data_IF_784362189552
#
_entry.id   IF_784362189552
#
_cell.length_a   1.000
_cell.length_b   1.000
_cell.length_c   1.000
_cell.angle_alpha   90.00
_cell.angle_beta   90.00
_cell.angle_gamma   90.00
#
_symmetry.space_group_name_H-M   'P 1'
#
loop_
_entity.id
_entity.type
_entity.pdbx_description
1 polymer ?
#
# COMPACT_ATOMS: atom_id res chain seq x y z
N UNK A 1 1.99 -20.25 -7.45
CA UNK A 1 0.86 -21.00 -7.16
C UNK A 1 1.26 -22.19 -6.37
N UNK A 2 0.73 -22.58 -5.33
CA UNK A 2 1.01 -24.27 -4.45
C UNK A 2 -0.12 -24.83 -5.50
N UNK A 3 0.76 -26.29 -5.50
CA UNK A 3 -0.20 -26.96 -6.06
C UNK A 3 0.13 -28.87 -5.29
N UNK A 4 -0.72 -29.23 -5.34
CA UNK A 4 -0.77 -30.90 -4.52
C UNK A 4 -0.48 -30.75 -2.89
N UNK A 5 -1.72 -29.96 -2.54
CA UNK A 5 -1.78 -29.92 -1.16
C UNK A 5 -2.94 -29.73 -1.26
N UNK A 6 -3.17 -29.72 0.38
CA UNK A 6 -4.58 -29.89 0.88
C UNK A 6 -5.60 -28.70 0.19
N UNK A 7 -5.12 -27.64 0.52
CA UNK A 7 -5.29 -26.00 -0.08
C UNK A 7 -4.75 -25.22 -1.25
N UNK A 8 -5.23 -24.21 -1.53
CA UNK A 8 -4.68 -23.14 -2.38
C UNK A 8 -3.50 -22.33 -2.04
N UNK A 9 -3.19 -23.11 -0.36
CA UNK A 9 -2.34 -22.39 0.42
C UNK A 9 -1.07 -23.54 1.07
N UNK A 10 -1.31 -24.73 0.50
CA UNK A 10 -0.32 -25.59 0.63
C UNK A 10 -0.18 -26.61 -0.73
N UNK A 11 0.95 -26.89 -0.77
CA UNK A 11 1.45 -27.87 -1.48
C UNK A 11 2.68 -27.16 -2.29
N UNK A 12 3.30 -27.48 -3.24
CA UNK A 12 4.79 -27.36 -4.18
C UNK A 12 4.41 -26.35 -4.73
N UNK A 13 5.47 -25.60 -4.46
CA UNK A 13 5.66 -24.20 -5.43
C UNK A 13 6.09 -23.92 -7.35
N UNK A 14 5.29 -23.78 -7.71
CA UNK A 14 4.97 -23.92 -9.07
C UNK A 14 4.56 -22.68 -9.47
N UNK A 15 5.57 -21.74 -10.55
CA UNK A 15 5.97 -20.50 -11.17
C UNK A 15 5.71 -20.76 -12.87
N UNK A 16 5.02 -20.03 -13.54
CA UNK A 16 4.53 -20.00 -14.78
C UNK A 16 5.75 -18.70 -15.40
N UNK A 17 5.96 -19.92 -16.76
CA UNK A 17 7.21 -18.74 -16.80
C UNK A 17 7.23 -19.53 -18.74
N UNK A 18 7.60 -18.15 -19.25
CA UNK A 18 7.13 -18.79 -21.11
C UNK A 18 6.19 -19.88 -21.24
N UNK A 19 5.19 -19.44 -20.64
CA UNK A 19 4.19 -20.14 -20.70
C UNK A 19 4.02 -21.32 -19.76
N UNK A 20 4.94 -22.17 -19.91
CA UNK A 20 4.88 -23.44 -18.56
C UNK A 20 5.51 -23.05 -17.15
N UNK A 21 4.29 -24.32 -16.49
CA UNK A 21 4.24 -24.47 -15.21
C UNK A 21 5.34 -25.41 -14.51
N UNK A 22 6.32 -24.88 -13.79
CA UNK A 22 7.47 -25.71 -13.61
C UNK A 22 7.59 -25.60 -11.77
N UNK A 23 7.87 -26.40 -11.19
CA UNK A 23 8.61 -26.38 -9.43
C UNK A 23 9.44 -25.31 -9.33
N UNK A 24 9.72 -24.98 -8.18
CA UNK A 24 10.75 -23.87 -7.74
C UNK A 24 11.72 -24.27 -6.95
N UNK A 25 13.12 -24.06 -7.20
CA UNK A 25 14.18 -24.37 -6.84
C UNK A 25 14.95 -23.65 -6.20
N UNK A 26 15.42 -22.82 -5.37
CA UNK A 26 16.17 -21.68 -4.98
C UNK A 26 18.09 -22.30 -5.09
N UNK A 27 18.59 -21.64 -5.59
CA UNK A 27 19.82 -21.68 -6.29
C UNK A 27 21.30 -21.92 -4.77
N UNK A 28 20.48 -21.39 -3.51
CA UNK A 28 21.55 -21.68 -2.01
C UNK A 28 20.22 -22.32 -1.16
N UNK A 29 19.63 -23.08 -2.01
CA UNK A 29 18.51 -23.73 -0.67
C UNK A 29 17.65 -22.69 -0.57
N UNK A 30 16.15 -23.68 0.17
CA UNK A 30 15.17 -22.37 0.80
C UNK A 30 15.79 -21.61 2.20
N UNK A 31 15.38 -20.73 3.21
CA UNK A 31 15.28 -20.63 3.89
C UNK A 31 14.01 -20.34 4.26
N UNK A 32 13.89 -19.68 6.02
CA UNK A 32 12.17 -19.65 6.76
C UNK A 32 12.21 -18.07 5.99
N UNK A 33 13.00 -17.30 5.89
CA UNK A 33 12.43 -15.89 5.24
C UNK A 33 11.63 -16.31 3.75
N UNK A 34 12.45 -17.20 2.90
CA UNK A 34 11.98 -17.63 1.29
C UNK A 34 10.90 -17.78 1.54
N UNK A 35 10.25 -19.31 2.08
CA UNK A 35 9.40 -19.80 2.38
C UNK A 35 7.98 -18.28 3.09
N UNK A 36 8.48 -17.84 3.90
CA UNK A 36 7.64 -16.75 4.44
C UNK A 36 6.99 -15.94 3.53
N UNK A 37 8.06 -15.26 2.60
CA UNK A 37 7.66 -14.49 1.46
C UNK A 37 6.78 -15.31 0.21
N UNK A 38 7.12 -16.57 0.04
CA UNK A 38 5.65 -17.45 -0.56
C UNK A 38 4.58 -17.26 0.18
N UNK A 39 4.36 -17.34 1.53
CA UNK A 39 3.12 -17.34 1.92
C UNK A 39 2.43 -15.66 1.83
N UNK A 40 3.17 -14.92 2.19
CA UNK A 40 2.59 -13.81 1.89
C UNK A 40 2.58 -12.84 0.40
N UNK A 41 2.99 -13.45 -0.25
CA UNK A 41 2.61 -13.07 -1.57
C UNK A 41 1.58 -13.82 -2.54
N UNK A 42 1.27 -15.12 -1.90
CA UNK A 42 0.11 -15.96 -2.00
C UNK A 42 -1.65 -15.60 -1.08
N UNK A 43 -0.88 -14.26 -0.45
CA UNK A 43 -2.35 -14.37 0.13
C UNK A 43 -2.62 -15.34 1.54
N UNK A 44 -1.52 -16.28 2.02
CA UNK A 44 -1.51 -17.07 3.15
C UNK A 44 -1.30 -17.39 3.98
N UNK A 45 -0.85 -15.69 4.66
CA UNK A 45 -0.83 -15.82 5.67
C UNK A 45 1.07 -16.07 6.40
N UNK A 46 1.43 -16.56 7.17
CA UNK A 46 2.80 -16.95 7.25
C UNK A 46 3.16 -18.34 7.10
N UNK A 47 4.33 -18.99 7.36
CA UNK A 47 4.54 -20.49 7.09
C UNK A 47 4.57 -21.14 8.42
N UNK A 48 3.65 -22.52 8.10
CA UNK A 48 3.45 -23.53 9.38
C UNK A 48 4.50 -24.27 9.36
N UNK A 49 4.93 -24.96 8.30
CA UNK A 49 5.38 -25.95 8.01
C UNK A 49 6.09 -26.33 6.44
N UNK A 50 7.44 -26.89 6.43
CA UNK A 50 7.95 -27.21 5.18
C UNK A 50 8.31 -28.21 5.23
N UNK A 51 8.22 -29.11 4.39
CA UNK A 51 8.38 -30.70 4.28
C UNK A 51 9.34 -30.62 2.91
N UNK A 52 10.51 -31.37 3.12
CA UNK A 52 11.54 -31.60 1.96
C UNK A 52 11.02 -33.04 1.58
N UNK A 53 10.97 -33.74 0.44
CA UNK A 53 11.12 -35.18 0.07
C UNK A 53 12.03 -35.17 -1.54
N UNK A 54 13.06 -36.28 -1.64
CA UNK A 54 13.55 -36.62 -2.36
C UNK A 54 12.91 -37.99 -3.43
N UNK A 55 12.91 -37.30 -4.33
CA UNK A 55 11.95 -38.28 -5.43
C UNK A 55 13.33 -38.96 -6.06
N UNK A 56 12.84 -40.34 -6.81
CA UNK A 56 13.49 -41.23 -7.89
C UNK A 56 13.74 -40.73 -9.00
N UNK A 57 13.15 -40.13 -9.14
CA UNK A 57 13.31 -38.92 -10.53
C UNK A 57 13.24 -38.11 -10.44
N UNK A 58 13.99 -37.73 -11.47
CA UNK A 58 14.32 -35.75 -11.53
C UNK A 58 13.28 -35.28 -12.35
N UNK A 59 12.70 -34.10 -11.56
CA UNK A 59 11.60 -33.48 -12.56
C UNK A 59 12.25 -32.25 -13.24
N UNK A 60 11.73 -31.76 -14.25
CA UNK A 60 12.36 -30.28 -14.45
C UNK A 60 11.82 -28.96 -13.22
N UNK A 61 13.10 -28.12 -12.98
CA UNK A 61 12.09 -27.33 -12.34
C UNK A 61 13.22 -26.20 -12.74
N UNK A 62 12.85 -24.93 -12.21
CA UNK A 62 12.92 -23.29 -12.05
C UNK A 62 14.03 -22.80 -11.06
N UNK A 63 14.72 -22.94 -11.42
CA UNK A 63 15.88 -22.35 -10.38
C UNK A 63 15.72 -20.64 -10.28
N UNK A 64 15.77 -20.19 -9.05
CA UNK A 64 15.89 -19.21 -8.69
C UNK A 64 16.62 -18.64 -7.95
N UNK A 65 17.19 -17.37 -8.37
CA UNK A 65 18.30 -16.58 -6.95
C UNK A 65 17.56 -16.30 -6.06
N UNK A 66 18.12 -17.11 -4.79
CA UNK A 66 17.54 -16.79 -3.04
C UNK A 66 17.50 -15.67 -2.78
N UNK A 67 18.16 -14.42 -3.26
CA UNK A 67 18.18 -12.96 -3.12
C UNK A 67 16.97 -12.21 -3.75
N UNK A 68 16.47 -12.41 -4.88
CA UNK A 68 15.47 -12.22 -5.46
C UNK A 68 13.94 -12.91 -4.86
N UNK A 69 13.94 -13.84 -4.32
CA UNK A 69 12.88 -14.17 -3.20
C UNK A 69 12.38 -12.97 -2.26
N UNK A 70 13.84 -12.60 -2.06
CA UNK A 70 13.55 -11.26 -0.80
C UNK A 70 12.97 -10.43 -1.36
N UNK A 71 13.28 -9.58 -2.88
CA UNK A 71 12.84 -8.58 -3.42
C UNK A 71 11.29 -8.22 -4.15
N UNK A 72 10.80 -7.23 -4.14
CA UNK A 72 9.77 -6.57 -4.93
C UNK A 72 10.06 -7.24 -5.82
N UNK A 73 10.76 -7.49 -6.65
CA UNK A 73 10.75 -7.79 -8.31
C UNK A 73 9.66 -8.84 -8.73
N UNK A 74 9.79 -8.73 -9.94
CA UNK A 74 8.95 -10.05 -10.62
C UNK A 74 9.88 -11.41 -10.36
N UNK A 75 9.12 -12.25 -9.86
CA UNK A 75 9.94 -13.62 -9.75
C UNK A 75 10.35 -14.02 -11.06
N UNK A 76 9.06 -13.93 -12.48
CA UNK A 76 9.58 -14.51 -13.42
C UNK A 76 10.97 -13.51 -13.91
N UNK A 77 11.45 -12.68 -13.81
CA UNK A 77 12.64 -12.21 -14.32
C UNK A 77 14.00 -12.82 -13.64
N UNK A 78 13.79 -13.50 -12.24
CA UNK A 78 15.13 -13.54 -11.93
C UNK A 78 14.77 -15.50 -12.03
N UNK A 79 14.25 -16.17 -13.04
CA UNK A 79 14.72 -17.59 -13.68
C UNK A 79 15.34 -17.45 -14.04
N UNK A 80 16.52 -18.69 -13.51
CA UNK A 80 17.79 -18.81 -14.55
C UNK A 80 17.31 -19.64 -15.92
N UNK A 81 17.23 -19.28 -17.07
CA UNK A 81 16.86 -19.70 -17.82
C UNK A 81 17.92 -21.20 -18.53
N UNK A 82 18.06 -22.44 -17.88
CA UNK A 82 18.83 -23.19 -17.72
C UNK A 82 17.94 -24.67 -17.86
N UNK A 83 18.16 -26.02 -18.36
CA UNK A 83 17.58 -27.45 -18.49
C UNK A 83 18.28 -27.83 -17.10
N UNK A 84 17.62 -27.62 -16.13
CA UNK A 84 17.83 -28.05 -15.02
C UNK A 84 16.65 -28.55 -14.19
N UNK A 85 17.07 -29.81 -13.66
CA UNK A 85 16.15 -31.18 -13.10
C UNK A 85 17.08 -31.45 -11.42
N UNK A 86 15.51 -31.66 -10.72
CA UNK A 86 16.12 -31.77 -9.29
C UNK A 86 14.96 -32.95 -8.90
N UNK A 87 16.22 -33.91 -7.97
CA UNK A 87 14.96 -35.19 -7.62
C UNK A 87 14.41 -34.36 -5.90
N UNK A 88 14.23 -32.99 -5.55
CA UNK A 88 13.95 -32.24 -4.25
C UNK A 88 12.56 -31.95 -4.66
N UNK A 89 11.50 -32.10 -3.70
CA UNK A 89 10.38 -31.46 -3.97
C UNK A 89 9.99 -30.47 -2.64
N UNK A 90 9.55 -29.71 -2.53
CA UNK A 90 9.66 -28.85 -1.19
C UNK A 90 8.31 -28.46 -1.17
N UNK A 91 7.36 -28.77 -0.02
CA UNK A 91 6.53 -28.57 0.58
C UNK A 91 6.03 -27.45 1.28
N UNK A 92 4.82 -26.77 0.81
CA UNK A 92 5.05 -25.22 1.77
C UNK A 92 3.76 -25.50 2.32
N UNK A 93 3.30 -25.31 3.44
CA UNK A 93 2.07 -25.21 4.65
C UNK A 93 2.20 -23.91 4.82
N UNK A 94 1.23 -22.95 4.61
CA UNK A 94 0.89 -21.34 4.87
C UNK A 94 -0.31 -21.23 5.55
N UNK A 95 -0.31 -20.62 6.59
CA UNK A 95 -1.09 -20.45 7.98
C UNK A 95 -2.57 -19.65 7.12
N UNK A 96 -3.56 -20.50 6.66
CA UNK A 96 -4.41 -20.41 5.80
C UNK A 96 -5.70 -19.90 7.18
N UNK A 97 -5.30 -19.38 8.47
CA UNK A 97 -5.79 -19.55 9.47
C UNK A 97 -5.95 -18.78 10.05
N UNK A 98 -5.67 -17.49 9.80
CA UNK A 98 -6.07 -16.08 10.24
C UNK A 98 -6.67 -15.06 8.97
N UNK A 99 -7.88 -14.24 9.64
CA UNK A 99 -8.22 -12.99 8.58
C UNK A 99 -8.47 -12.03 9.42
N UNK A 100 -8.82 -10.82 8.98
CA UNK A 100 -9.08 -9.41 9.37
C UNK A 100 -9.97 -9.23 8.03
N UNK A 101 -11.50 -9.13 8.51
CA UNK A 101 -12.96 -8.89 8.17
C UNK A 101 -13.59 -7.41 8.52
N UNK A 102 -14.32 -6.98 7.66
CA UNK A 102 -15.41 -6.15 7.80
C UNK A 102 -14.61 -4.62 8.31
N UNK A 103 -12.89 -4.46 8.31
CA UNK A 103 -12.39 -3.74 8.10
C UNK A 103 -12.41 -2.88 6.82
N UNK A 104 -11.24 -1.30 7.33
CA UNK A 104 -11.27 -0.49 6.30
C UNK A 104 -9.88 -1.09 5.48
N UNK A 105 -9.13 -1.89 5.89
CA UNK A 105 -8.07 -2.48 4.66
C UNK A 105 -7.73 -3.40 5.11
N UNK A 106 -7.06 -4.58 4.83
CA UNK A 106 -5.90 -5.84 5.17
C UNK A 106 -5.20 -5.62 6.41
N UNK A 107 -5.11 -5.07 6.85
CA UNK A 107 -4.64 -4.79 8.20
C UNK A 107 -5.72 -4.52 9.62
N UNK A 108 -6.84 -4.01 9.24
CA UNK A 108 -8.07 -4.07 10.06
C UNK A 108 -9.15 -4.33 10.28
N UNK A 109 -9.56 -4.64 10.88
CA UNK A 109 -10.95 -5.41 11.31
C UNK A 109 -11.26 -6.25 11.91
N UNK A 110 -12.50 -7.00 12.29
CA UNK A 110 -12.65 -8.23 12.98
C UNK A 110 -11.68 -9.28 12.71
N UNK A 111 -11.11 -9.92 13.85
CA UNK A 111 -10.61 -11.06 13.84
C UNK A 111 -11.31 -12.37 13.73
N UNK A 112 -11.09 -12.87 12.47
CA UNK A 112 -11.23 -14.61 12.67
C UNK A 112 -10.11 -15.22 12.05
N UNK A 113 -10.78 -16.45 13.18
CA UNK A 113 -9.60 -17.77 13.10
C UNK A 113 -9.96 -19.00 12.63
N UNK A 114 -9.75 -20.00 11.77
CA UNK A 114 -9.96 -20.95 11.13
C UNK A 114 -9.92 -22.20 11.98
N UNK A 115 -10.83 -23.15 11.83
CA UNK A 115 -10.28 -24.33 12.83
C UNK A 115 -11.22 -25.40 11.96
N UNK A 116 -10.58 -26.48 11.65
CA UNK A 116 -11.43 -27.35 10.99
C UNK A 116 -12.29 -27.32 9.84
N UNK A 117 -12.05 -26.89 8.91
CA UNK A 117 -12.91 -25.91 7.76
C UNK A 117 -14.02 -24.82 8.24
N UNK A 118 -14.03 -24.23 9.40
CA UNK A 118 -14.79 -23.38 9.33
C UNK A 118 -13.84 -21.95 10.27
N UNK A 119 -14.43 -20.90 10.43
CA UNK A 119 -14.11 -19.73 10.74
C UNK A 119 -14.42 -19.66 12.07
N UNK A 120 -14.30 -18.92 13.20
CA UNK A 120 -14.23 -18.89 14.37
C UNK A 120 -13.87 -16.88 14.60
N UNK A 121 -15.06 -16.38 15.22
CA UNK A 121 -14.19 -15.55 15.99
C UNK A 121 -13.70 -15.70 16.97
N UNK A 122 -13.19 -14.35 17.67
CA UNK A 122 -12.38 -14.25 18.75
C UNK A 122 -12.52 -13.42 19.60
N UNK A 123 -12.93 -13.67 21.11
CA UNK A 123 -13.68 -13.04 22.01
C UNK A 123 -13.04 -11.61 22.70
N UNK A 124 -13.31 -10.40 22.56
CA UNK A 124 -12.24 -9.50 23.29
C UNK A 124 -12.31 -9.49 24.58
N UNK A 125 -12.68 -10.42 25.39
CA UNK A 125 -12.15 -10.85 26.71
C UNK A 125 -11.01 -11.74 26.85
N UNK A 126 -10.94 -12.97 25.69
CA UNK A 126 -9.96 -13.52 25.73
C UNK A 126 -9.36 -12.94 24.91
N UNK A 127 -8.75 -11.95 24.66
CA UNK A 127 -7.90 -11.61 23.38
C UNK A 127 -6.33 -10.52 24.09
N UNK A 128 -5.61 -10.62 24.26
CA UNK A 128 -4.47 -9.05 24.59
C UNK A 128 -4.10 -8.65 23.75
N UNK A 129 -3.08 -8.00 24.41
CA UNK A 129 -1.85 -7.21 23.50
C UNK A 129 -0.88 -8.71 23.01
N UNK A 130 -0.14 -9.28 23.68
CA UNK A 130 0.34 -10.22 23.26
C UNK A 130 -0.32 -11.18 22.18
N UNK A 131 -1.30 -11.52 22.19
CA UNK A 131 -1.83 -12.43 21.17
C UNK A 131 -1.89 -11.58 19.74
N UNK A 132 -2.51 -9.77 19.96
CA UNK A 132 -2.48 -8.64 19.14
C UNK A 132 -1.20 -8.51 18.11
N UNK A 133 -0.06 -8.85 19.19
CA UNK A 133 1.53 -8.43 18.79
C UNK A 133 1.46 -9.93 17.99
N UNK A 134 1.12 -10.89 17.85
CA UNK A 134 0.99 -12.21 16.96
C UNK A 134 0.16 -12.10 15.71
N UNK A 135 -0.72 -11.93 15.80
CA UNK A 135 -1.73 -11.78 14.70
C UNK A 135 -1.11 -10.15 13.85
N UNK A 136 -0.50 -9.46 14.52
CA UNK A 136 -0.46 -8.47 13.15
C UNK A 136 1.09 -8.80 12.40
N UNK A 137 2.03 -9.68 13.35
CA UNK A 137 3.20 -10.43 12.71
C UNK A 137 3.28 -11.18 11.58
N UNK A 138 1.92 -12.06 12.14
CA UNK A 138 1.48 -13.16 11.10
C UNK A 138 0.58 -12.54 10.09
N UNK A 139 0.50 -11.74 9.84
CA UNK A 139 -0.31 -10.90 9.05
C UNK A 139 0.63 -9.93 8.36
N UNK A 140 1.81 -9.96 8.51
CA UNK A 140 2.91 -8.92 8.19
C UNK A 140 2.14 -7.12 8.12
N UNK A 141 1.78 -7.10 9.06
CA UNK A 141 1.15 -5.72 9.12
C UNK A 141 1.88 -4.51 10.41
N UNK A 142 2.72 -4.74 10.69
CA UNK A 142 3.47 -4.66 11.71
C UNK A 142 3.40 -4.46 13.05
N UNK A 143 3.22 -3.76 14.14
CA UNK A 143 2.32 -3.82 15.39
C UNK A 143 0.89 -3.68 15.29
N UNK A 144 0.54 -3.86 16.63
CA UNK A 144 -0.40 -3.66 17.02
C UNK A 144 -1.08 -2.00 17.32
N UNK A 145 -1.97 -1.62 16.84
CA UNK A 145 -2.14 0.17 16.91
C UNK A 145 -2.98 0.24 17.85
N UNK A 146 -4.07 -0.67 17.51
CA UNK A 146 -6.05 -0.46 17.90
C UNK A 146 -6.38 -1.54 18.39
N UNK A 147 -6.90 -2.02 19.52
CA UNK A 147 -7.54 -2.85 20.10
C UNK A 147 -9.23 -2.86 20.85
N UNK A 148 -10.43 -3.38 20.54
CA UNK A 148 -11.12 -2.84 20.79
C UNK A 148 -12.26 -4.06 20.62
N UNK A 149 -13.17 -4.00 21.33
CA UNK A 149 -14.55 -5.69 20.87
C UNK A 149 -15.07 -4.73 20.39
N UNK A 150 -16.04 -5.10 19.20
CA UNK A 150 -16.74 -4.69 18.65
C UNK A 150 -17.87 -5.78 18.70
N UNK A 151 -19.40 -5.38 18.67
CA UNK A 151 -20.49 -5.78 18.65
C UNK A 151 -20.59 -7.08 17.41
N UNK A 152 -20.28 -8.48 17.62
CA UNK A 152 -20.93 -9.12 16.44
C UNK A 152 -22.61 -9.17 16.02
N UNK A 153 -23.14 -9.69 14.95
CA UNK A 153 -24.64 -9.43 14.61
C UNK A 153 -24.80 -11.14 15.03
N UNK A 154 -26.04 -11.65 15.69
CA UNK A 154 -26.60 -12.93 15.75
C UNK A 154 -26.58 -13.75 14.49
N UNK A 155 -26.64 -13.33 13.14
CA UNK A 155 -26.31 -14.60 12.56
C UNK A 155 -24.76 -14.52 11.43
N UNK A 156 -23.74 -13.86 12.14
CA UNK A 156 -22.57 -13.79 11.45
C UNK A 156 -21.76 -14.78 12.53
N UNK A 157 -22.17 -14.70 13.85
CA UNK A 157 -21.24 -16.01 14.48
C UNK A 157 -20.84 -17.10 14.34
N UNK A 158 -19.87 -17.76 14.14
CA UNK A 158 -19.59 -19.03 13.85
C UNK A 158 -19.47 -19.69 14.90
N UNK A 159 -19.71 -21.23 15.44
CA UNK A 159 -20.02 -22.10 16.50
C UNK A 159 -19.14 -22.01 18.09
N UNK A 160 -18.01 -21.29 17.99
CA UNK A 160 -17.02 -21.47 19.03
C UNK A 160 -15.99 -20.29 19.03
N UNK A 161 -15.72 -20.01 20.33
CA UNK A 161 -15.13 -18.93 20.59
C UNK A 161 -13.00 -19.74 21.31
N UNK A 162 -12.29 -19.05 20.96
CA UNK A 162 -10.87 -19.89 21.22
C UNK A 162 -10.41 -18.51 22.26
N UNK A 163 -9.60 -19.04 23.55
CA UNK A 163 -8.49 -17.73 23.56
C UNK A 163 -7.36 -18.41 23.57
N UNK A 164 -6.24 -17.56 23.40
CA UNK A 164 -5.25 -17.54 22.74
C UNK A 164 -4.22 -17.31 23.99
N UNK A 165 -3.08 -17.12 24.20
CA UNK A 165 -2.18 -17.22 25.45
C UNK A 165 -0.96 -17.10 24.95
N UNK A 166 -0.80 -16.38 24.15
CA UNK A 166 0.35 -15.70 23.64
C UNK A 166 1.52 -15.08 24.37
N UNK A 167 2.72 -15.48 24.10
CA UNK A 167 3.89 -14.85 24.82
C UNK A 167 4.63 -13.61 24.39
N UNK A 168 4.07 -13.33 23.06
CA UNK A 168 3.99 -12.11 22.31
C UNK A 168 5.21 -12.85 20.89
N UNK A 169 5.94 -13.34 21.18
CA UNK A 169 7.09 -13.75 19.76
C UNK A 169 6.73 -15.23 19.17
N UNK A 170 5.89 -15.56 19.53
CA UNK A 170 5.32 -16.38 18.08
C UNK A 170 5.34 -16.03 16.52
N UNK A 171 5.26 -17.60 15.89
CA UNK A 171 5.24 -16.81 14.99
C UNK A 171 4.12 -17.16 14.50
N UNK A 172 3.16 -17.28 14.65
CA UNK A 172 1.66 -17.62 13.97
C UNK A 172 0.80 -18.11 15.48
N UNK A 173 -0.76 -17.11 15.00
CA UNK A 173 -1.55 -17.34 16.74
C UNK A 173 -1.90 -19.13 17.34
N UNK A 174 -1.91 -19.43 15.99
CA UNK A 174 -1.85 -21.48 16.70
C UNK A 174 -0.88 -21.82 16.93
N UNK A 175 0.52 -21.24 17.15
CA UNK A 175 1.56 -21.73 17.95
C UNK A 175 1.39 -21.61 19.47
N UNK A 176 1.04 -20.42 19.83
CA UNK A 176 0.40 -19.90 20.78
C UNK A 176 0.12 -20.69 21.78
N UNK A 177 -0.20 -21.44 23.12
CA UNK A 177 -0.68 -21.64 23.91
C UNK A 177 -2.56 -21.56 23.78
N UNK A 178 -3.30 -22.24 23.41
CA UNK A 178 -4.46 -22.12 23.26
C UNK A 178 -5.43 -23.26 24.34
N UNK A 179 -6.30 -22.23 24.72
CA UNK A 179 -7.87 -23.43 25.54
C UNK A 179 -8.75 -23.44 24.77
N UNK A 180 -8.86 -24.54 24.43
CA UNK A 180 -10.50 -24.83 23.69
C UNK A 180 -11.72 -24.81 24.73
N UNK A 181 -12.27 -23.11 24.84
CA UNK A 181 -13.73 -22.47 25.54
C UNK A 181 -14.68 -23.22 24.36
N UNK A 182 -15.49 -24.66 25.54
CA UNK A 182 -16.70 -25.08 25.29
C UNK A 182 -17.60 -23.86 24.86
N UNK A 183 -17.57 -22.44 25.05
CA UNK A 183 -18.19 -21.86 25.02
C UNK A 183 -18.66 -21.10 23.54
N UNK A 184 -20.07 -21.24 23.72
CA UNK A 184 -20.88 -20.72 22.20
C UNK A 184 -20.40 -19.45 21.85
N UNK A 185 -20.31 -18.46 22.69
CA UNK A 185 -20.70 -16.98 22.71
C UNK A 185 -19.67 -16.65 23.43
N UNK A 186 -19.36 -14.99 23.34
CA UNK A 186 -18.98 -14.11 23.85
C UNK A 186 -19.51 -13.79 25.61
N UNK A 187 -18.95 -13.65 26.27
CA UNK A 187 -19.19 -12.77 27.72
C UNK A 187 -19.51 -11.61 27.58
N UNK A 188 -19.28 -10.65 27.04
CA UNK A 188 -18.68 -9.57 26.43
C UNK A 188 -20.00 -9.30 25.50
N UNK A 189 -20.54 -10.16 24.70
CA UNK A 189 -20.74 -10.04 23.47
C UNK A 189 -20.20 -9.43 22.43
N UNK A 190 -19.01 -9.10 22.24
CA UNK A 190 -17.84 -8.43 20.96
C UNK A 190 -17.22 -9.70 21.16
N UNK A 191 -17.04 -9.28 19.63
CA UNK A 191 -15.76 -9.79 18.87
C UNK A 191 -14.22 -8.90 18.91
N UNK A 192 -13.37 -9.38 18.89
CA UNK A 192 -12.37 -8.31 18.93
C UNK A 192 -11.99 -8.07 17.36
N UNK A 193 -11.90 -6.53 17.43
CA UNK A 193 -10.93 -5.82 16.49
C UNK A 193 -9.80 -5.23 16.23
N UNK A 194 -9.04 -5.15 15.89
CA UNK A 194 -7.59 -4.94 15.64
C UNK A 194 -7.21 -4.09 14.13
N UNK A 195 -7.35 -3.06 14.47
CA UNK A 195 -5.73 -2.41 13.51
C UNK A 195 -4.17 -2.62 14.06
N UNK A 196 -3.62 -3.30 13.30
CA UNK A 196 -2.24 -3.44 12.78
C UNK A 196 -1.81 -2.28 11.88
N UNK A 197 -1.05 -1.41 12.53
CA UNK A 197 -0.08 -0.34 11.80
C UNK A 197 0.93 -0.64 12.64
N UNK A 198 1.82 -0.48 12.07
CA UNK A 198 3.40 0.07 13.12
C UNK A 198 3.59 1.27 13.46
N UNK A 199 4.04 1.58 15.14
CA UNK A 199 3.58 2.41 15.68
C UNK A 199 3.98 3.71 15.19
N UNK A 200 3.99 4.18 13.90
CA UNK A 200 3.92 5.26 13.19
C UNK A 200 2.95 5.69 12.75
N UNK A 201 2.03 6.61 12.47
CA UNK A 201 1.20 7.02 11.27
C UNK A 201 1.72 8.40 10.56
N UNK A 202 0.78 9.05 9.29
CA UNK A 202 0.96 10.58 9.25
C UNK A 202 -0.32 11.21 9.57
N UNK A 203 -0.12 11.89 10.61
CA UNK A 203 -1.50 12.69 10.63
C UNK A 203 -1.58 14.50 10.03
N UNK A 204 -2.23 14.14 8.69
CA UNK A 204 -2.14 15.78 7.81
C UNK A 204 -2.71 15.59 6.62
N UNK A 205 -2.39 16.53 5.62
CA UNK A 205 -3.30 17.53 4.93
C UNK A 205 -4.22 16.72 3.97
N UNK A 206 -4.07 15.24 3.33
CA UNK A 206 -4.76 15.11 2.06
C UNK A 206 -5.24 13.58 2.13
N UNK A 207 -4.36 12.97 2.95
CA UNK A 207 -4.22 11.47 2.84
C UNK A 207 -3.71 10.96 4.21
N UNK A 208 -3.76 9.56 4.45
CA UNK A 208 -3.19 8.29 5.20
C UNK A 208 -1.35 8.37 5.24
N UNK A 209 -1.54 8.97 3.88
CA UNK A 209 0.14 8.79 3.39
C UNK A 209 1.07 9.76 3.14
N UNK A 210 0.17 11.01 3.53
CA UNK A 210 1.02 12.50 3.44
C UNK A 210 0.56 13.04 4.77
N UNK A 211 1.56 13.54 5.71
CA UNK A 211 1.29 14.29 6.92
C UNK A 211 2.54 14.65 7.99
N UNK A 212 1.91 15.23 9.47
CA UNK A 212 2.68 15.26 10.43
C UNK A 212 3.31 13.38 11.01
N UNK A 213 4.79 13.17 11.20
CA UNK A 213 4.74 12.09 11.52
C UNK A 213 4.68 11.75 12.74
N UNK A 214 3.30 10.99 13.31
CA UNK A 214 2.78 10.60 14.62
C UNK A 214 3.37 9.04 15.29
N UNK A 215 3.97 9.13 16.44
CA UNK A 215 4.20 8.15 16.78
C UNK A 215 3.72 7.34 18.33
N UNK A 216 3.44 6.11 18.22
CA UNK A 216 2.58 5.13 19.36
C UNK A 216 3.45 4.84 20.40
N UNK A 217 3.47 5.98 21.76
CA UNK A 217 4.34 4.77 22.40
C UNK A 217 3.49 5.30 23.89
N UNK A 218 3.84 4.35 25.02
CA UNK A 218 3.41 4.68 26.63
C UNK A 218 1.44 5.27 26.41
N UNK A 219 1.21 4.27 25.27
CA UNK A 219 -1.01 4.54 25.11
C UNK A 219 -1.22 5.48 24.51
N UNK A 220 0.17 6.76 24.17
CA UNK A 220 0.05 8.17 23.47
C UNK A 220 0.40 7.82 22.29
N UNK A 221 -0.41 8.87 21.70
CA UNK A 221 0.21 9.30 20.04
C UNK A 221 0.73 10.84 20.06
N UNK A 222 2.33 10.28 19.84
CA UNK A 222 2.99 12.12 19.79
C UNK A 222 3.32 12.41 18.49
N UNK A 223 3.93 13.24 18.02
CA UNK A 223 4.76 14.09 17.32
C UNK A 223 6.02 13.41 17.19
N UNK A 224 6.81 13.36 16.16
CA UNK A 224 8.01 12.59 16.49
C UNK A 224 9.31 13.65 16.14
N UNK A 225 10.34 14.07 17.26
CA UNK A 225 11.33 14.68 16.68
C UNK A 225 12.62 13.81 16.97
N UNK A 226 13.46 14.52 15.72
CA UNK A 226 14.41 13.74 15.39
C UNK A 226 15.73 14.51 15.29
N UNK A 227 15.57 15.54 16.28
CA UNK A 227 16.90 16.45 16.76
C UNK A 227 17.12 17.59 15.07
N UNK A 228 17.39 18.28 15.38
CA UNK A 228 18.04 19.44 14.49
C UNK A 228 19.20 19.57 13.74
N UNK A 229 20.13 18.25 13.91
CA UNK A 229 21.08 17.97 13.15
C UNK A 229 20.73 17.53 12.08
N UNK A 230 20.81 18.16 11.14
CA UNK A 230 21.03 17.44 9.48
C UNK A 230 21.79 15.94 8.90
N UNK A 231 22.33 15.72 10.14
CA UNK A 231 23.36 14.23 10.30
C UNK A 231 22.35 12.94 11.06
N UNK A 232 20.80 13.45 11.51
CA UNK A 232 20.03 12.22 12.17
C UNK A 232 19.36 12.19 10.59
N UNK A 233 18.71 12.73 9.98
CA UNK A 233 17.27 12.50 9.64
C UNK A 233 17.66 12.25 7.88
N UNK A 234 17.74 11.64 7.12
CA UNK A 234 17.75 11.90 5.64
C UNK A 234 16.37 11.18 4.85
N UNK A 235 16.38 11.08 3.37
CA UNK A 235 15.46 10.32 2.72
C UNK A 235 15.32 9.01 2.40
N UNK A 236 16.31 7.83 2.96
CA UNK A 236 16.43 6.96 3.23
C UNK A 236 15.41 6.58 4.51
N UNK A 237 15.58 7.55 5.53
CA UNK A 237 14.52 7.23 7.20
C UNK A 237 13.07 7.92 6.45
N UNK A 238 12.78 8.77 5.60
CA UNK A 238 11.42 8.85 5.61
C UNK A 238 10.75 7.91 4.27
N UNK A 239 11.65 7.24 3.79
CA UNK A 239 11.24 6.26 2.90
C UNK A 239 11.06 5.07 3.01
N UNK A 240 11.89 4.90 4.40
CA UNK A 240 11.60 3.72 5.28
C UNK A 240 10.34 3.67 6.22
N UNK A 241 9.90 4.88 6.66
CA UNK A 241 8.82 5.24 7.44
C UNK A 241 7.47 5.15 6.37
N UNK A 242 7.78 5.52 4.53
CA UNK A 242 6.44 5.68 4.14
C UNK A 242 6.73 3.53 3.51
N UNK A 243 7.40 2.96 3.41
CA UNK A 243 7.44 1.96 3.04
C UNK A 243 6.87 0.88 4.33
N UNK A 244 6.99 1.20 5.55
CA UNK A 244 6.51 0.98 6.78
C UNK A 244 4.59 1.06 6.48
N UNK A 245 4.36 2.15 6.39
CA UNK A 245 3.09 2.77 5.83
C UNK A 245 2.29 1.88 4.63
N UNK A 246 3.11 1.45 3.88
CA UNK A 246 2.39 0.66 2.65
C UNK A 246 2.30 1.48 1.99
N UNK A 247 2.86 2.83 2.01
CA UNK A 247 2.30 4.00 1.02
C UNK A 247 3.62 4.49 -0.06
N UNK A 248 4.37 3.50 -0.20
CA UNK A 248 5.79 3.14 -1.01
C UNK A 248 7.08 4.29 -0.77
N UNK A 249 7.29 5.26 -1.76
CA UNK A 249 8.27 5.77 -0.76
C UNK A 249 8.11 7.36 -0.51
N UNK A 250 9.23 7.89 0.31
CA UNK A 250 9.40 9.32 0.25
C UNK A 250 9.41 10.26 -0.76
N UNK A 251 8.26 11.46 -1.35
CA UNK A 251 8.42 12.09 -2.30
C UNK A 251 8.96 14.19 -1.49
N UNK A 252 8.36 13.69 -0.45
CA UNK A 252 8.75 14.84 0.30
C UNK A 252 9.23 14.94 1.75
N UNK A 253 9.63 15.74 2.45
CA UNK A 253 10.16 15.89 3.77
C UNK A 253 10.31 17.25 4.56
N UNK A 254 9.60 18.07 5.66
CA UNK A 254 9.98 19.04 6.07
C UNK A 254 10.18 19.03 7.26
N UNK A 255 10.69 19.91 7.72
CA UNK A 255 11.18 20.40 9.30
C UNK A 255 10.59 21.68 9.45
N UNK A 256 9.51 22.05 9.98
CA UNK A 256 8.76 23.26 10.23
C UNK A 256 9.00 23.57 11.77
N UNK A 257 8.76 24.52 11.30
CA UNK A 257 8.65 25.47 12.69
C UNK A 257 7.30 26.02 13.39
N UNK A 258 6.96 25.75 14.22
CA UNK A 258 5.44 26.15 15.09
C UNK A 258 5.28 26.92 15.48
N UNK A 259 4.78 28.01 15.97
CA UNK A 259 4.73 29.09 17.38
C UNK A 259 4.77 28.03 18.35
N UNK A 260 3.58 27.12 18.50
CA UNK A 260 3.06 26.32 19.70
C UNK A 260 3.94 25.07 20.37
N UNK A 261 4.79 25.19 21.58
CA UNK A 261 5.26 24.13 22.10
C UNK A 261 4.71 23.00 22.05
N UNK A 262 4.88 21.41 21.80
CA UNK A 262 4.08 20.53 21.74
C UNK A 262 4.63 19.37 22.49
N UNK A 263 4.43 18.41 23.01
CA UNK A 263 5.00 17.22 23.93
C UNK A 263 5.14 16.37 22.64
N UNK A 264 6.61 15.85 22.15
CA UNK A 264 7.56 15.38 20.96
C UNK A 264 8.01 13.67 21.93
N UNK A 265 8.02 12.97 20.89
CA UNK A 265 9.02 11.59 21.29
C UNK A 265 10.03 12.03 20.49
N UNK A 266 11.40 12.03 21.08
CA UNK A 266 12.70 12.26 20.45
C UNK A 266 13.44 10.84 20.26
N UNK A 267 13.47 10.28 18.70
CA UNK A 267 14.35 9.31 18.35
C UNK A 267 15.22 9.50 18.04
N UNK A 268 16.29 8.55 17.27
CA UNK A 268 17.32 8.33 16.28
C UNK A 268 16.48 7.86 15.16
N UNK A 269 17.26 8.65 13.63
CA UNK A 269 17.02 8.21 12.34
C UNK A 269 17.43 6.68 12.36
N UNK A 270 18.22 6.46 12.88
CA UNK A 270 18.91 4.88 12.51
C UNK A 270 17.33 3.54 13.19
N UNK A 271 16.66 4.13 13.92
CA UNK A 271 15.49 3.43 14.65
C UNK A 271 14.39 3.29 13.77
N UNK A 272 14.22 4.44 13.37
CA UNK A 272 13.16 4.17 12.01
C UNK A 272 13.04 3.17 11.18
N UNK A 273 14.58 2.68 10.96
CA UNK A 273 14.66 1.55 10.02
C UNK A 273 14.32 0.59 10.43
N UNK A 274 14.83 -0.13 12.08
CA UNK A 274 14.39 -1.18 12.67
C UNK A 274 13.07 -1.76 13.35
N UNK A 275 12.54 -0.99 13.79
CA UNK A 275 11.25 -0.76 14.54
C UNK A 275 11.61 -1.51 15.87
N UNK A 276 12.77 -1.90 16.24
CA UNK A 276 13.19 -2.21 17.54
C UNK A 276 12.58 -1.63 19.03
N UNK A 277 12.15 -2.38 20.04
CA UNK A 277 12.23 -1.85 21.24
C UNK A 277 12.91 -1.00 21.82
N UNK A 278 14.11 -1.49 21.53
CA UNK A 278 15.42 -0.66 22.03
C UNK A 278 15.61 0.88 21.60
N UNK A 279 14.92 1.23 20.79
CA UNK A 279 15.51 2.15 20.37
C UNK A 279 15.06 3.84 20.63
N UNK A 280 14.57 3.46 21.74
CA UNK A 280 14.85 5.15 23.11
C UNK A 280 15.97 5.57 23.50
N UNK A 281 16.15 6.90 22.60
CA UNK A 281 17.11 7.19 23.35
C UNK A 281 17.08 8.66 24.21
N UNK A 282 16.39 8.48 25.45
CA UNK A 282 16.04 8.77 26.81
C UNK A 282 14.65 9.02 26.12
N UNK A 283 13.98 9.19 27.41
CA UNK A 283 12.65 9.26 28.11
C UNK A 283 12.72 10.47 28.09
N UNK A 284 12.73 11.46 27.40
CA UNK A 284 12.51 13.08 27.54
C UNK A 284 10.73 13.79 26.65
N UNK A 285 10.36 14.19 27.66
CA UNK A 285 9.11 15.10 27.30
C UNK A 285 9.76 16.70 26.85
N UNK A 286 10.07 16.33 25.65
CA UNK A 286 10.49 17.31 24.56
C UNK A 286 9.56 17.98 24.54
N UNK A 287 9.16 19.23 24.77
CA UNK A 287 8.40 20.70 24.37
C UNK A 287 9.32 21.34 23.49
N UNK A 288 9.40 20.65 22.11
CA UNK A 288 9.40 21.29 20.58
C UNK A 288 8.29 22.11 20.15
N UNK A 289 9.05 23.35 19.27
CA UNK A 289 8.20 23.97 18.27
C UNK A 289 8.59 22.96 16.66
N UNK A 290 9.42 22.12 16.20
CA UNK A 290 9.61 21.53 15.14
C UNK A 290 8.28 20.58 14.98
N UNK A 291 7.82 20.17 13.39
CA UNK A 291 7.26 19.34 12.61
C UNK A 291 8.03 19.13 11.78
N UNK A 292 7.69 17.34 11.93
CA UNK A 292 8.23 16.60 10.85
C UNK A 292 7.29 16.03 10.16
N UNK A 293 7.16 16.56 8.83
CA UNK A 293 5.69 16.45 7.96
C UNK A 293 6.61 15.35 6.63
N UNK A 294 5.98 14.08 6.28
CA UNK A 294 6.84 13.12 5.50
C UNK A 294 5.20 13.19 4.37
N UNK A 295 5.28 12.80 3.02
CA UNK A 295 4.79 12.89 1.90
C UNK A 295 4.86 12.06 1.05
N UNK A 296 4.59 10.62 0.90
CA UNK A 296 4.71 9.75 0.04
C UNK A 296 4.11 9.25 -1.11
N UNK A 297 4.77 8.80 -2.22
CA UNK A 297 4.52 8.45 -3.57
C UNK A 297 3.24 7.72 -3.92
N UNK A 298 2.28 7.08 -2.46
CA UNK A 298 0.90 6.86 -2.56
C UNK A 298 -0.02 7.58 -2.31
N UNK A 299 0.14 9.27 -1.88
CA UNK A 299 -0.50 10.18 -1.60
C UNK A 299 -0.19 11.39 -3.09
N UNK A 300 0.41 10.63 -3.95
CA UNK A 300 0.70 11.60 -5.49
C UNK A 300 -0.46 11.52 -6.12
N UNK A 301 -1.41 12.56 -5.60
CA UNK A 301 -2.82 13.30 -6.18
C UNK A 301 -2.69 13.79 -7.86
N UNK A 302 -3.49 13.05 -8.48
CA UNK A 302 -3.17 12.60 -9.91
C UNK A 302 -3.31 14.08 -10.59
N UNK A 303 -2.38 14.95 -11.48
CA UNK A 303 -2.84 16.62 -12.10
C UNK A 303 -4.41 16.52 -12.40
N UNK A 304 -4.87 18.02 -11.99
CA UNK A 304 -6.47 18.71 -12.16
C UNK A 304 -6.07 18.75 -13.90
N UNK A 305 -7.49 18.49 -14.26
CA UNK A 305 -7.16 18.78 -16.26
C UNK A 305 -8.93 20.02 -16.07
N UNK A 306 -8.58 20.92 -16.67
CA UNK A 306 -9.75 22.24 -16.62
C UNK A 306 -9.53 22.54 -17.88
N UNK A 307 -11.25 22.95 -18.41
CA UNK A 307 -11.59 23.91 -19.66
C UNK A 307 -11.96 25.47 -19.29
N UNK A 308 -11.11 26.22 -19.91
CA UNK A 308 -11.42 27.85 -19.94
C UNK A 308 -12.05 28.41 -20.64
N UNK A 309 -13.24 28.80 -21.18
CA UNK A 309 -13.65 29.59 -22.24
C UNK A 309 -13.76 30.91 -21.97
N UNK A 310 -13.81 31.77 -22.78
CA UNK A 310 -14.31 33.16 -23.26
C UNK A 310 -15.91 33.50 -22.83
N UNK A 311 -16.59 31.96 -23.77
CA UNK A 311 -17.92 32.12 -24.24
C UNK A 311 -18.74 30.65 -23.38
N UNK A 312 -18.95 30.55 -22.21
CA UNK A 312 -19.45 29.69 -21.43
C UNK A 312 -19.51 28.34 -21.78
N UNK A 313 -18.48 28.03 -20.41
CA UNK A 313 -18.17 26.39 -20.73
C UNK A 313 -19.73 25.58 -20.12
N UNK A 314 -20.52 24.72 -21.33
CA UNK A 314 -21.60 24.21 -20.54
C UNK A 314 -21.36 22.43 -19.97
N UNK A 315 -21.60 21.86 -18.70
CA UNK A 315 -21.24 20.65 -18.16
C UNK A 315 -22.74 19.72 -18.57
N UNK A 316 -22.95 19.35 -18.97
CA UNK A 316 -24.18 18.52 -19.71
C UNK A 316 -23.90 17.38 -18.72
N UNK A 317 -25.03 16.82 -18.06
CA UNK A 317 -25.13 15.73 -17.01
C UNK A 317 -24.17 14.50 -17.08
N UNK A 318 -24.33 14.00 -18.23
CA UNK A 318 -23.88 13.15 -18.85
C UNK A 318 -22.97 12.75 -20.37
N UNK A 319 -22.41 14.17 -20.76
CA UNK A 319 -21.85 13.96 -22.14
C UNK A 319 -20.37 15.18 -22.20
N UNK A 320 -19.49 15.11 -21.29
CA UNK A 320 -18.55 15.88 -20.82
C UNK A 320 -18.58 17.48 -21.25
N UNK A 321 -17.42 17.99 -21.52
CA UNK A 321 -17.30 19.76 -21.59
C UNK A 321 -17.91 19.77 -23.11
N UNK A 322 -18.38 20.85 -23.42
CA UNK A 322 -18.97 21.42 -24.63
C UNK A 322 -18.37 22.68 -24.61
N UNK A 323 -17.65 22.74 -25.99
CA UNK A 323 -17.35 24.17 -26.60
C UNK A 323 -17.81 24.90 -27.84
N UNK A 324 -18.58 25.70 -28.10
CA UNK A 324 -18.74 26.14 -29.27
C UNK A 324 -17.70 26.19 -30.63
N UNK A 325 -17.82 26.06 -31.88
CA UNK A 325 -17.24 26.25 -33.00
C UNK A 325 -16.61 27.64 -33.12
N UNK A 326 -16.05 28.26 -33.26
CA UNK A 326 -15.27 29.43 -34.01
C UNK A 326 -14.87 30.36 -32.62
N UNK A 327 -14.96 29.51 -31.09
CA UNK A 327 -14.51 30.04 -29.59
C UNK A 327 -13.11 29.83 -29.50
N UNK A 328 -12.63 30.70 -28.43
CA UNK A 328 -11.38 30.17 -28.09
C UNK A 328 -11.11 29.66 -27.09
N UNK A 329 -10.36 28.77 -26.53
CA UNK A 329 -10.47 28.21 -25.24
C UNK A 329 -9.20 27.72 -24.64
N UNK A 330 -8.86 27.51 -23.21
CA UNK A 330 -7.61 26.96 -23.14
C UNK A 330 -7.62 25.59 -22.37
N UNK A 331 -6.93 24.45 -22.24
CA UNK A 331 -6.82 23.46 -21.31
C UNK A 331 -6.02 23.61 -20.23
N UNK A 332 -5.99 23.59 -19.27
CA UNK A 332 -5.61 24.32 -18.06
C UNK A 332 -4.86 22.83 -17.21
N UNK A 333 -3.90 22.12 -17.41
CA UNK A 333 -3.55 21.36 -16.27
C UNK A 333 -2.35 21.90 -15.10
N UNK A 334 -3.39 21.67 -14.27
CA UNK A 334 -2.33 21.78 -13.17
C UNK A 334 -1.83 21.09 -12.00
N UNK A 335 -1.50 20.84 -10.83
CA UNK A 335 -0.60 19.86 -9.93
C UNK A 335 -0.81 20.52 -8.64
N UNK A 336 -0.86 19.82 -7.36
CA UNK A 336 -0.67 19.76 -6.16
C UNK A 336 0.79 20.70 -5.82
N UNK A 337 0.54 21.84 -5.07
CA UNK A 337 1.56 22.93 -4.49
C UNK A 337 2.69 22.12 -4.25
N UNK A 338 2.88 21.06 -3.45
CA UNK A 338 3.83 20.58 -3.11
C UNK A 338 5.04 20.15 -4.59
N UNK A 339 4.62 20.06 -5.36
CA UNK A 339 5.65 19.58 -7.51
C UNK A 339 5.42 21.04 -7.34
N UNK A 340 7.01 21.62 -7.00
CA UNK A 340 7.65 22.62 -7.60
C UNK A 340 8.35 22.65 -9.16
N UNK A 341 7.58 23.21 -9.95
CA UNK A 341 8.10 22.68 -11.19
C UNK A 341 7.92 21.36 -12.58
N UNK A 342 8.72 21.08 -12.92
CA UNK A 342 8.15 20.23 -13.86
C UNK A 342 7.50 20.53 -15.45
N UNK A 343 6.84 19.79 -15.94
CA UNK A 343 6.87 19.78 -17.70
C UNK A 343 4.98 19.29 -17.45
N UNK A 344 4.10 19.53 -17.63
CA UNK A 344 3.27 19.07 -18.42
C UNK A 344 3.21 18.94 -20.29
N UNK A 345 2.64 17.47 -19.93
CA UNK A 345 2.21 16.92 -21.31
C UNK A 345 0.59 17.32 -21.47
N UNK A 346 0.28 17.70 -23.09
CA UNK A 346 -1.27 17.11 -22.88
C UNK A 346 -1.24 16.55 -24.10
N UNK A 347 -1.75 15.29 -23.90
CA UNK A 347 -1.80 14.81 -24.98
C UNK A 347 -3.65 14.80 -25.30
N UNK A 348 -3.74 14.77 -26.62
CA UNK A 348 -5.00 14.95 -27.19
C UNK A 348 -4.96 13.69 -28.44
N UNK A 349 -6.29 12.41 -28.01
CA UNK A 349 -6.23 11.29 -29.00
C UNK A 349 -7.66 11.40 -29.62
N UNK A 350 -7.61 11.57 -31.32
CA UNK A 350 -8.84 11.38 -31.87
C UNK A 350 -8.76 10.55 -32.95
N UNK A 351 -9.71 10.08 -33.77
CA UNK A 351 -9.65 9.02 -34.63
C UNK A 351 -8.80 9.87 -35.92
N UNK A 352 -8.71 10.83 -36.18
CA UNK A 352 -7.71 11.69 -37.57
C UNK A 352 -6.69 12.06 -36.82
N UNK A 353 -5.95 12.65 -35.91
CA UNK A 353 -5.04 13.49 -35.14
C UNK A 353 -4.72 13.40 -33.74
N UNK A 354 -3.46 13.27 -33.61
CA UNK A 354 -2.97 13.07 -32.20
C UNK A 354 -2.16 14.34 -31.90
N UNK A 355 -2.33 14.80 -31.15
CA UNK A 355 -1.60 16.33 -30.98
C UNK A 355 -0.77 16.12 -29.22
N UNK A 356 0.62 16.42 -29.25
CA UNK A 356 1.20 16.22 -28.25
C UNK A 356 2.06 17.67 -27.89
N UNK A 357 1.87 17.99 -26.71
CA UNK A 357 2.37 19.58 -26.85
C UNK A 357 2.69 19.56 -25.20
N UNK A 358 4.07 19.99 -25.31
CA UNK A 358 4.91 20.31 -23.86
C UNK A 358 4.99 21.76 -23.51
N UNK A 359 4.65 22.07 -22.45
CA UNK A 359 4.72 23.28 -21.65
C UNK A 359 5.15 23.54 -19.78
N UNK A 360 6.48 24.19 -19.47
CA UNK A 360 7.05 23.98 -18.55
C UNK A 360 6.16 24.65 -17.25
N UNK A 361 5.79 23.96 -16.05
CA UNK A 361 4.94 24.24 -15.23
C UNK A 361 4.97 25.83 -14.47
N UNK A 362 4.28 26.68 -14.67
CA UNK A 362 4.33 27.86 -13.98
C UNK A 362 3.64 28.02 -12.65
N UNK A 363 3.56 28.02 -11.71
CA UNK A 363 2.93 28.34 -10.51
C UNK A 363 2.26 27.20 -10.56
N UNK A 364 2.97 25.70 -10.53
CA UNK A 364 2.37 24.31 -10.72
C UNK A 364 1.23 23.99 -11.44
N UNK A 365 1.11 25.12 -12.84
CA UNK A 365 0.01 24.99 -13.78
C UNK A 365 0.27 25.35 -15.31
N UNK A 366 -0.08 24.62 -15.97
CA UNK A 366 0.12 25.24 -17.32
C UNK A 366 -1.01 25.51 -18.32
N UNK A 367 -0.70 26.40 -19.24
CA UNK A 367 -1.97 26.86 -20.14
C UNK A 367 -1.86 26.49 -21.25
N UNK A 368 -2.74 25.28 -21.80
CA UNK A 368 -2.71 25.24 -23.31
C UNK A 368 -3.95 26.21 -23.98
N UNK A 369 -3.40 27.06 -24.87
CA UNK A 369 -4.27 27.86 -25.76
C UNK A 369 -4.79 27.47 -26.93
N UNK A 370 -5.78 27.33 -27.06
CA UNK A 370 -6.48 27.48 -28.65
C UNK A 370 -7.20 28.72 -29.49
N UNK A 371 -6.56 29.38 -30.32
CA UNK A 371 -7.56 30.61 -30.74
C UNK A 371 -8.64 29.62 -31.41
N UNK A 372 -8.73 28.89 -32.20
CA UNK A 372 -10.00 28.33 -32.70
C UNK A 372 -11.02 27.07 -32.77
N UNK A 373 -11.65 27.00 -32.00
CA UNK A 373 -12.13 25.49 -32.15
C UNK A 373 -13.04 24.99 -33.11
N UNK A 374 -13.12 24.15 -33.00
CA UNK A 374 -13.14 23.57 -34.82
C UNK A 374 -13.40 22.11 -34.16
N UNK A 375 -13.79 20.92 -35.09
CA UNK A 375 -14.26 19.42 -34.90
C UNK A 375 -12.79 19.01 -34.92
N UNK A 376 -11.83 19.40 -35.21
CA UNK A 376 -10.72 18.69 -34.98
C UNK A 376 -10.10 18.71 -33.65
N UNK A 377 -10.60 19.24 -32.68
CA UNK A 377 -9.96 19.48 -31.49
C UNK A 377 -11.12 18.90 -30.50
N UNK A 378 -12.31 18.15 -30.75
CA UNK A 378 -12.98 17.10 -30.01
C UNK A 378 -12.51 15.84 -30.08
N UNK A 379 -12.35 15.49 -28.69
CA UNK A 379 -11.80 14.37 -28.48
C UNK A 379 -11.87 14.07 -26.80
N UNK A 380 -10.91 13.24 -26.29
CA UNK A 380 -10.51 13.11 -25.51
C UNK A 380 -8.97 13.45 -25.48
N UNK A 381 -8.59 14.20 -23.54
CA UNK A 381 -7.86 15.02 -23.31
C UNK A 381 -7.03 14.34 -22.21
N UNK A 382 -5.51 14.25 -22.07
CA UNK A 382 -5.18 13.84 -21.24
C UNK A 382 -3.88 14.82 -20.28
N UNK A 383 -3.85 15.21 -19.31
CA UNK A 383 -2.80 15.81 -18.96
C UNK A 383 -1.59 14.49 -18.21
N UNK A 384 -0.25 14.50 -18.73
CA UNK A 384 1.02 13.87 -18.48
C UNK A 384 1.65 15.04 -17.66
N UNK A 385 1.56 14.81 -16.17
CA UNK A 385 2.70 15.69 -15.41
C UNK A 385 3.91 15.31 -15.40
N UNK A 386 5.19 15.22 -15.52
CA UNK A 386 6.39 15.23 -15.08
C UNK A 386 7.49 15.91 -14.82
N UNK A 387 7.97 15.04 -13.33
CA UNK A 387 8.42 15.96 -12.08
C UNK A 387 9.81 14.79 -11.97
N UNK A 388 10.85 16.22 -11.42
CA UNK A 388 12.04 15.45 -11.26
C UNK A 388 12.02 15.93 -9.67
N UNK A 389 12.20 14.91 -8.91
CA UNK A 389 12.07 14.86 -7.48
C UNK A 389 13.16 14.15 -7.38
N UNK A 390 14.31 14.95 -6.31
CA UNK A 390 15.40 14.11 -5.52
C UNK A 390 15.70 13.00 -6.46
N UNK A 391 16.61 12.97 -7.92
CA UNK A 391 16.95 12.09 -8.12
C UNK A 391 16.09 11.02 -8.99
N UNK A 392 14.47 11.39 -8.82
CA UNK A 392 13.81 10.16 -9.13
C UNK A 392 12.54 10.75 -10.20
N UNK A 393 12.53 10.44 -11.67
CA UNK A 393 11.29 10.75 -12.25
C UNK A 393 9.97 10.31 -12.03
N UNK A 394 9.44 11.02 -12.18
CA UNK A 394 8.03 10.80 -11.50
C UNK A 394 7.02 10.83 -12.71
N UNK A 395 6.08 10.61 -13.43
CA UNK A 395 4.92 10.61 -14.04
C UNK A 395 3.34 10.51 -13.61
N UNK A 396 2.96 11.99 -13.62
CA UNK A 396 1.46 11.32 -12.91
C UNK A 396 0.04 11.50 -14.11
N UNK A 397 -0.22 10.92 -14.17
CA UNK A 397 -1.63 11.40 -15.34
C UNK A 397 -2.74 11.60 -14.84
N UNK A 398 -3.57 13.02 -15.17
CA UNK A 398 -5.03 13.28 -15.33
C UNK A 398 -5.74 12.32 -15.60
N UNK A 399 -6.76 12.14 -14.91
CA UNK A 399 -8.53 11.97 -15.26
C UNK A 399 -8.33 12.32 -16.81
N UNK A 400 -9.08 11.56 -17.70
CA UNK A 400 -9.11 12.00 -19.19
C UNK A 400 -10.62 12.91 -18.90
N UNK A 401 -10.11 14.17 -20.26
CA UNK A 401 -11.38 15.37 -19.96
C UNK A 401 -12.12 15.13 -21.48
N UNK A 402 -12.88 14.71 -21.39
CA UNK A 402 -13.89 14.68 -23.02
C UNK A 402 -14.35 15.80 -23.60
N UNK A 403 -13.83 16.66 -24.83
CA UNK A 403 -14.81 17.41 -25.02
C UNK A 403 -15.28 17.42 -26.43
N UNK A 404 -16.53 18.27 -26.42
CA UNK A 404 -17.40 18.16 -27.64
C UNK A 404 -17.35 19.38 -27.88
N UNK A 405 -17.35 19.62 -29.63
CA UNK A 405 -17.23 21.04 -30.11
C UNK A 405 -18.75 20.81 -31.10
N UNK A 406 -20.02 21.78 -30.64
CA UNK A 406 -20.98 21.92 -30.83
C UNK A 406 -21.50 22.96 -32.25
N UNK A 407 -21.80 23.30 -33.55
CA UNK A 407 -21.43 24.13 -34.38
C UNK A 407 -22.85 24.87 -33.47
N UNK A 408 -22.43 26.18 -33.78
CA UNK A 408 -23.51 27.66 -33.77
C UNK A 408 -24.61 27.67 -34.08
N UNK A 409 -25.76 27.42 -34.06
CA UNK A 409 -26.95 27.78 -34.53
C UNK A 409 -27.41 28.54 -35.72
N UNK A 410 -26.57 29.68 -36.24
CA UNK A 410 -26.66 30.30 -36.97
C UNK A 410 -26.32 29.83 -38.39
N UNK A 411 -25.72 28.67 -38.54
CA UNK A 411 -25.49 28.25 -40.10
C UNK A 411 -26.54 27.02 -40.43
N UNK A 412 -27.94 27.50 -40.00
CA UNK A 412 -29.17 26.60 -40.05
C UNK A 412 -30.30 27.34 -40.99
N UNK A 413 -30.12 28.73 -40.82
CA UNK A 413 -30.85 29.73 -41.85
C UNK A 413 -29.97 29.74 -43.21
N UNK A 414 -29.64 29.46 -44.24
CA UNK A 414 -29.21 29.56 -45.30
C UNK A 414 -30.36 29.26 -46.16
#
# INVERSE_FOLDING_TARGET
>A
MLVGGASRCSGELHLKHHQEWRPVQLIHGWTLESFQVVCHRLNCGSLVSEASKTNRRREPVWKIKSDCMKSLSLWRECVKVDDSSSPYQININCSEFIRLVNGDNRCSGRLEVKSNNSWSIVCEDDFDQQDAEVVCRELGCGAPSFLQGALYGETEAPEWSREFLCEGHESALLHCKSSSSSQKFCSSGKAVELTCSGRLKLVGMTSRCAGVLEMFNHREWRPVDVGESQKSWNHEDATAVCSQLGCGFAVFQEITHNSTLTNKWRISASCLKSLSNDCFLHFVNLFTNCKLEVSCSDSLESPNISVSSSCGVSKARNQGLQIFFGTSFSIICSSHHLYQGGIFQLIFNNSTTTLNNTLPAVNNSALFSFLEASHAHQGDYICVHHVHINSQNLTLQSQQLSLTVLATSEAVRR
#
